data_IF_632627257894
#
_entry.id   IF_632627257894
#
_cell.length_a   1.000
_cell.length_b   1.000
_cell.length_c   1.000
_cell.angle_alpha   90.00
_cell.angle_beta   90.00
_cell.angle_gamma   90.00
#
_symmetry.space_group_name_H-M   'P 1'
#
loop_
_entity.id
_entity.type
_entity.pdbx_description
1 polymer ?
#
# COMPACT_ATOMS: atom_id res chain seq x y z
N UNK A 1 2.72 4.43 27.15
CA UNK A 1 3.55 2.70 26.76
C UNK A 1 4.64 2.70 27.00
N UNK A 2 5.52 1.97 27.86
CA UNK A 2 6.63 1.51 27.53
C UNK A 2 7.24 0.32 27.86
N UNK A 3 8.63 -0.39 27.44
CA UNK A 3 9.20 -1.36 27.38
C UNK A 3 10.02 -1.91 28.66
N UNK A 4 9.36 -2.59 28.90
CA UNK A 4 10.51 -3.44 30.24
C UNK A 4 11.78 -4.47 29.35
N UNK A 5 12.69 -3.63 29.65
CA UNK A 5 14.07 -4.20 29.04
C UNK A 5 15.12 -5.43 30.08
N UNK A 6 14.41 -5.53 31.16
CA UNK A 6 15.31 -6.02 32.50
C UNK A 6 16.33 -5.19 33.07
N UNK A 7 16.30 -3.96 32.80
CA UNK A 7 17.13 -2.84 33.43
C UNK A 7 16.84 -2.51 34.85
N UNK A 8 17.78 -2.58 35.64
CA UNK A 8 17.66 -1.89 37.11
C UNK A 8 17.39 -0.80 37.18
N UNK A 9 18.04 0.13 36.39
CA UNK A 9 17.89 2.52 36.63
C UNK A 9 18.54 2.15 34.96
N UNK A 10 18.32 3.90 34.83
CA UNK A 10 18.39 4.47 33.69
C UNK A 10 19.97 4.48 33.25
N UNK A 11 20.78 3.97 34.41
CA UNK A 11 22.47 4.51 33.76
C UNK A 11 22.78 2.53 33.17
N UNK A 12 21.85 1.99 33.99
CA UNK A 12 21.93 0.24 33.30
C UNK A 12 20.71 0.11 31.76
N UNK A 13 19.37 0.90 31.46
CA UNK A 13 19.14 0.95 30.55
C UNK A 13 20.26 1.76 29.58
N UNK A 14 20.74 2.57 29.41
CA UNK A 14 21.21 2.86 28.41
C UNK A 14 23.21 2.56 28.08
N UNK A 15 23.26 1.70 28.67
CA UNK A 15 23.87 0.38 28.21
C UNK A 15 23.32 -0.44 26.93
N UNK A 16 21.91 -0.25 26.65
CA UNK A 16 21.74 -1.18 26.05
C UNK A 16 20.97 -0.15 24.48
N UNK A 17 20.44 0.66 25.33
CA UNK A 17 19.49 1.49 23.84
C UNK A 17 19.81 2.84 24.19
N UNK A 18 19.65 3.68 23.42
CA UNK A 18 19.52 5.02 23.42
C UNK A 18 18.36 6.15 23.04
N UNK A 19 18.44 7.51 22.99
CA UNK A 19 16.93 8.03 22.70
C UNK A 19 17.30 8.44 21.35
N UNK A 20 15.93 7.55 20.86
CA UNK A 20 15.73 8.14 19.20
C UNK A 20 15.58 6.50 18.83
N UNK A 21 16.13 5.18 19.29
CA UNK A 21 16.41 3.81 19.03
C UNK A 21 14.77 3.81 18.55
N UNK A 22 14.74 2.69 17.90
CA UNK A 22 13.31 1.93 17.28
C UNK A 22 13.39 0.64 17.78
N UNK A 23 12.16 0.58 18.74
CA UNK A 23 11.74 -1.13 19.67
C UNK A 23 10.79 -1.51 18.17
N UNK A 24 10.74 -2.51 17.71
CA UNK A 24 10.04 -3.34 16.73
C UNK A 24 9.43 -4.95 17.26
N UNK A 25 8.47 -5.16 16.89
CA UNK A 25 8.32 -6.84 16.90
C UNK A 25 8.52 -7.55 16.58
N UNK A 26 9.59 -8.37 17.23
CA UNK A 26 9.48 -9.86 16.35
C UNK A 26 8.56 -10.56 15.21
N UNK A 27 8.51 -10.76 14.73
CA UNK A 27 7.58 -11.15 13.59
C UNK A 27 8.03 -12.18 12.47
N UNK A 28 7.94 -13.03 12.41
CA UNK A 28 8.92 -13.94 11.15
C UNK A 28 7.73 -13.88 9.75
N UNK A 29 8.03 -14.25 8.89
CA UNK A 29 7.70 -14.56 7.67
C UNK A 29 7.24 -15.95 7.64
N UNK A 30 5.54 -15.88 7.62
CA UNK A 30 5.07 -17.92 7.68
C UNK A 30 4.10 -17.67 6.65
N UNK A 31 3.84 -18.84 6.30
CA UNK A 31 3.12 -18.74 5.52
C UNK A 31 1.87 -19.64 6.01
N UNK A 32 0.65 -19.31 5.76
CA UNK A 32 -0.61 -19.61 6.17
C UNK A 32 -1.93 -20.78 5.19
N UNK A 33 -1.75 -21.55 6.02
CA UNK A 33 -2.86 -22.63 4.47
C UNK A 33 -2.09 -22.92 3.35
N UNK A 34 -2.97 -22.58 2.50
CA UNK A 34 -2.30 -22.74 0.58
C UNK A 34 -1.92 -21.70 0.36
N UNK A 35 -2.55 -20.14 0.75
CA UNK A 35 -2.72 -19.19 -0.15
C UNK A 35 -2.69 -17.97 0.62
N UNK A 36 -2.14 -17.78 1.66
CA UNK A 36 -2.11 -16.47 2.86
C UNK A 36 -0.82 -16.80 3.60
N UNK A 37 -0.14 -15.30 3.58
CA UNK A 37 1.43 -15.02 4.27
C UNK A 37 0.99 -13.66 5.37
N UNK A 38 1.82 -14.62 6.49
CA UNK A 38 1.40 -13.38 7.65
C UNK A 38 3.38 -12.99 7.72
N UNK A 39 3.25 -11.60 7.67
CA UNK A 39 4.35 -10.96 8.26
C UNK A 39 4.14 -9.65 8.98
N UNK A 40 5.39 -9.09 9.53
CA UNK A 40 5.16 -7.41 9.97
C UNK A 40 5.02 -6.40 8.45
N UNK A 41 4.90 -5.26 8.73
CA UNK A 41 5.10 -4.35 7.89
C UNK A 41 4.66 -5.40 5.63
N UNK A 42 3.99 -5.52 6.29
CA UNK A 42 3.42 -5.61 4.72
C UNK A 42 2.85 -4.78 4.16
N UNK A 43 2.23 -3.59 5.13
CA UNK A 43 1.98 -2.58 4.77
C UNK A 43 3.16 -1.95 5.16
N UNK A 44 4.31 -1.21 3.33
CA UNK A 44 3.92 -1.89 2.56
C UNK A 44 5.04 -2.28 1.48
N UNK A 45 5.55 -3.57 2.16
CA UNK A 45 6.55 -4.08 1.37
C UNK A 45 5.72 -5.19 0.20
N UNK A 46 4.13 -4.91 0.65
CA UNK A 46 3.58 -5.86 -0.34
C UNK A 46 4.03 -4.84 -2.11
N UNK A 47 3.94 -3.55 -2.06
CA UNK A 47 3.32 -2.49 -2.85
C UNK A 47 5.21 -2.77 -3.89
N UNK A 48 6.04 -2.64 -2.10
CA UNK A 48 7.64 -2.32 -2.95
C UNK A 48 7.81 -3.78 -3.53
N UNK A 49 7.46 -4.90 -3.25
CA UNK A 49 7.75 -6.82 -4.11
C UNK A 49 7.51 -6.00 -5.24
N UNK A 50 5.72 -5.63 -5.93
CA UNK A 50 5.00 -5.40 -6.69
C UNK A 50 5.95 -4.49 -7.88
N UNK A 51 6.70 -3.45 -7.08
CA UNK A 51 7.64 -2.53 -7.67
C UNK A 51 9.11 -3.03 -8.23
N UNK A 52 9.54 -3.96 -7.55
CA UNK A 52 10.63 -4.68 -7.82
C UNK A 52 10.48 -5.57 -9.14
N UNK A 53 9.11 -5.85 -9.20
CA UNK A 53 8.92 -6.71 -10.51
C UNK A 53 8.78 -6.35 -11.63
N UNK A 54 7.97 -4.60 -11.47
CA UNK A 54 7.97 -4.08 -12.43
C UNK A 54 9.49 -3.54 -12.99
N UNK A 55 10.51 -3.40 -12.55
CA UNK A 55 11.17 -2.94 -12.77
C UNK A 55 12.26 -3.94 -13.59
N UNK A 56 11.88 -5.03 -13.62
CA UNK A 56 12.69 -6.18 -14.19
C UNK A 56 11.92 -6.64 -15.54
N UNK A 57 10.78 -6.08 -15.47
CA UNK A 57 10.17 -6.30 -16.71
C UNK A 57 10.05 -4.78 -18.06
N UNK A 58 11.13 -3.97 -17.49
CA UNK A 58 11.83 -3.31 -18.43
C UNK A 58 10.31 -2.05 -18.80
N UNK A 59 9.90 -1.38 -18.21
CA UNK A 59 8.80 -0.57 -18.36
C UNK A 59 8.86 0.35 -20.02
N UNK A 60 7.59 0.54 -20.78
CA UNK A 60 7.34 0.75 -21.96
C UNK A 60 7.95 2.26 -22.30
N UNK A 61 7.33 3.34 -20.99
CA UNK A 61 7.50 4.33 -21.07
C UNK A 61 8.18 5.17 -19.81
N UNK A 62 9.06 5.92 -19.63
CA UNK A 62 9.45 6.76 -18.93
C UNK A 62 9.30 6.29 -17.68
N UNK A 63 9.51 6.26 -16.56
CA UNK A 63 8.87 5.28 -15.32
C UNK A 63 9.92 5.43 -14.74
N UNK A 64 9.10 6.26 -13.35
CA UNK A 64 10.15 6.50 -11.85
C UNK A 64 9.55 5.37 -10.91
N UNK A 65 9.97 4.90 -9.96
CA UNK A 65 10.04 4.02 -9.09
C UNK A 65 10.23 4.46 -8.51
N UNK A 66 9.49 5.10 -7.26
CA UNK A 66 10.11 5.78 -5.26
C UNK A 66 9.70 4.90 -4.90
N UNK A 67 10.29 4.29 -3.82
CA UNK A 67 10.26 4.23 -2.64
C UNK A 67 10.51 4.85 -1.30
N UNK A 68 9.18 5.88 -1.09
CA UNK A 68 9.17 6.49 -0.17
C UNK A 68 9.30 6.17 1.29
N UNK A 69 10.43 7.28 1.94
CA UNK A 69 10.58 7.13 3.66
C UNK A 69 9.44 7.84 3.98
N UNK A 70 8.86 7.48 5.29
CA UNK A 70 8.19 8.00 6.53
C UNK A 70 6.37 8.35 5.84
N UNK A 71 6.04 7.57 5.10
CA UNK A 71 4.77 7.50 4.55
C UNK A 71 3.91 7.82 5.76
N UNK A 72 4.22 6.36 6.68
CA UNK A 72 3.63 6.16 8.22
C UNK A 72 3.41 7.79 9.58
N UNK A 73 4.19 8.14 8.91
CA UNK A 73 4.58 9.62 10.19
C UNK A 73 4.06 10.86 9.05
N UNK A 74 3.16 10.80 8.46
CA UNK A 74 2.48 12.01 7.63
C UNK A 74 3.04 11.89 6.21
N UNK A 75 3.57 11.17 5.09
CA UNK A 75 3.47 11.39 3.97
C UNK A 75 4.81 12.33 3.67
N UNK A 76 5.81 12.17 4.38
CA UNK A 76 7.04 13.28 4.19
C UNK A 76 7.72 12.76 2.76
N UNK A 77 8.68 11.69 2.40
CA UNK A 77 8.89 11.24 1.41
C UNK A 77 8.57 11.81 0.22
N UNK A 78 6.82 11.31 0.03
CA UNK A 78 6.24 11.48 -1.24
C UNK A 78 6.12 12.86 -1.80
N UNK A 79 6.21 13.97 -0.71
CA UNK A 79 6.27 15.36 -1.12
C UNK A 79 7.06 15.85 -1.34
N UNK A 80 8.19 15.09 -0.99
CA UNK A 80 9.79 15.20 -1.70
C UNK A 80 9.52 15.22 -3.09
N UNK A 81 9.74 13.71 -2.97
CA UNK A 81 10.18 12.77 -4.87
C UNK A 81 9.06 13.28 -5.28
N UNK A 82 7.50 13.57 -5.22
CA UNK A 82 6.68 14.37 -6.42
C UNK A 82 6.90 15.43 -6.57
N UNK A 83 7.09 16.56 -5.72
CA UNK A 83 8.14 18.07 -6.62
C UNK A 83 9.50 17.68 -7.23
N UNK A 84 10.16 16.78 -7.04
CA UNK A 84 11.61 16.73 -7.88
C UNK A 84 11.42 15.92 -9.24
N UNK A 85 10.03 14.95 -9.01
CA UNK A 85 9.79 14.13 -10.47
C UNK A 85 8.91 14.99 -11.46
N UNK A 86 7.68 15.65 -10.86
CA UNK A 86 6.56 15.95 -10.87
C UNK A 86 6.41 15.33 -12.75
N UNK A 87 5.63 14.06 -12.34
CA UNK A 87 5.50 13.48 -13.19
C UNK A 87 3.66 13.41 -13.65
N UNK A 88 2.78 13.13 -14.92
CA UNK A 88 1.96 13.18 -14.94
C UNK A 88 0.74 12.46 -14.23
N UNK A 89 0.84 11.37 -14.18
CA UNK A 89 0.34 10.15 -13.62
C UNK A 89 0.96 9.98 -12.31
N UNK A 90 0.11 9.35 -11.91
CA UNK A 90 1.22 8.69 -10.18
C UNK A 90 0.19 7.23 -9.81
N UNK A 91 0.63 6.58 -9.94
CA UNK A 91 -0.03 5.11 -9.40
C UNK A 91 0.65 4.37 -7.82
N UNK A 92 0.15 5.00 -7.10
CA UNK A 92 0.42 4.62 -5.27
C UNK A 92 0.28 3.43 -5.14
N UNK A 93 0.93 2.21 -4.99
CA UNK A 93 0.39 0.73 -4.59
C UNK A 93 0.58 0.81 -2.64
N UNK A 94 0.00 0.29 -2.24
CA UNK A 94 -0.20 0.02 -0.49
C UNK A 94 -1.15 -1.17 -0.40
N UNK A 95 -0.82 -1.51 1.25
CA UNK A 95 -1.58 -2.33 1.25
C UNK A 95 -3.04 -1.91 1.96
N UNK A 96 -4.40 -2.51 2.26
CA UNK A 96 -4.95 -1.44 2.64
C UNK A 96 -6.15 -2.47 3.76
N UNK A 97 -6.44 -1.73 4.86
CA UNK A 97 -7.68 -2.41 5.75
C UNK A 97 -8.25 -3.31 5.27
N UNK A 98 -8.41 -4.95 5.25
CA UNK A 98 -9.88 -5.79 5.11
C UNK A 98 -10.25 -5.60 6.27
N UNK A 99 -11.42 -5.53 6.56
CA UNK A 99 -12.22 -5.42 7.78
C UNK A 99 -13.21 -6.70 7.34
N UNK A 100 -13.17 -7.72 6.71
CA UNK A 100 -13.76 -8.75 6.87
C UNK A 100 -13.58 -10.02 7.53
N UNK A 101 -13.40 -9.49 8.94
CA UNK A 101 -12.69 -11.00 10.22
C UNK A 101 -14.37 -10.37 10.38
N UNK A 102 -14.86 -11.59 11.62
CA UNK A 102 -15.79 -12.17 12.11
C UNK A 102 -16.35 -10.81 12.80
N UNK A 103 -18.15 -10.98 13.07
CA UNK A 103 -18.81 -9.89 13.64
C UNK A 103 -18.73 -8.85 12.62
N UNK A 104 -17.91 -8.70 11.67
CA UNK A 104 -17.66 -7.35 10.50
C UNK A 104 -18.87 -7.96 9.04
N UNK A 105 -20.01 -6.94 9.09
CA UNK A 105 -20.78 -6.96 7.60
C UNK A 105 -21.46 -5.68 7.16
N UNK A 106 -21.79 -6.07 5.97
CA UNK A 106 -21.75 -4.63 4.97
C UNK A 106 -21.22 -3.68 5.03
N UNK A 107 -21.38 -2.73 5.10
CA UNK A 107 -20.53 -1.16 4.83
C UNK A 107 -19.24 -0.80 5.30
N UNK A 108 -19.35 -1.54 7.08
CA UNK A 108 -18.03 -2.14 7.67
C UNK A 108 -17.08 -2.58 6.89
N UNK A 109 -17.10 -3.27 5.61
CA UNK A 109 -16.15 -4.38 5.10
C UNK A 109 -15.93 -3.10 4.80
N UNK A 110 -14.34 -2.78 4.59
CA UNK A 110 -13.74 -2.17 3.55
C UNK A 110 -13.27 -2.55 1.99
N UNK A 111 -12.68 -4.13 2.28
CA UNK A 111 -12.47 -4.78 1.35
C UNK A 111 -12.37 -6.44 2.08
N UNK A 112 -12.25 -7.02 1.23
CA UNK A 112 -12.23 -8.60 1.62
C UNK A 112 -10.72 -8.98 0.89
N UNK A 113 -10.37 -10.31 1.55
CA UNK A 113 -9.18 -11.18 1.46
C UNK A 113 -9.65 -12.30 0.25
N UNK A 114 -9.14 -12.85 -0.86
CA UNK A 114 -9.36 -12.87 -1.99
C UNK A 114 -10.49 -12.35 -2.62
N UNK A 115 -10.57 -11.25 -3.13
CA UNK A 115 -11.50 -10.93 -4.03
C UNK A 115 -11.20 -10.15 -5.05
N UNK A 116 -8.98 -9.97 -5.21
CA UNK A 116 -8.51 -9.21 -5.99
C UNK A 116 -7.68 -7.91 -5.48
N UNK A 117 -7.10 -7.22 -6.51
CA UNK A 117 -7.09 -5.87 -6.04
C UNK A 117 -7.86 -4.73 -5.62
N UNK A 118 -7.64 -3.42 -4.66
CA UNK A 118 -8.38 -3.28 -4.49
C UNK A 118 -7.95 -1.60 -4.67
N UNK A 119 -9.07 -0.99 -5.34
CA UNK A 119 -9.28 0.43 -6.42
C UNK A 119 -9.99 1.10 -5.24
N UNK A 120 -9.01 2.77 -4.98
CA UNK A 120 -9.37 3.35 -4.40
C UNK A 120 -10.15 4.76 -5.40
N UNK A 121 -11.86 5.10 -4.94
CA UNK A 121 -11.95 6.13 -5.68
C UNK A 121 -12.29 7.91 -5.03
N UNK A 122 -11.52 7.37 -3.63
CA UNK A 122 -11.64 7.98 -2.52
C UNK A 122 -11.17 7.70 -1.13
N UNK A 123 -10.27 8.61 -0.26
CA UNK A 123 -9.75 8.31 1.20
C UNK A 123 -10.14 10.09 1.71
N UNK A 124 -9.37 9.77 3.54
CA UNK A 124 -9.35 11.10 3.64
C UNK A 124 -8.77 12.24 3.32
N UNK A 125 -7.92 11.97 2.08
CA UNK A 125 -6.98 12.88 1.81
C UNK A 125 -6.94 13.29 0.78
N UNK A 126 -7.48 11.96 -0.33
CA UNK A 126 -7.33 12.17 -1.73
C UNK A 126 -8.89 11.74 -2.91
N UNK A 127 -9.05 12.56 -3.31
CA UNK A 127 -10.04 12.28 -4.30
C UNK A 127 -9.36 11.87 -5.90
N UNK A 128 -9.38 10.25 -6.01
CA UNK A 128 -8.70 10.25 -7.08
C UNK A 128 -9.27 10.42 -8.38
N UNK A 129 -8.05 10.05 -9.62
CA UNK A 129 -9.16 11.06 -11.56
C UNK A 129 -9.73 9.54 -11.29
N UNK A 130 -10.66 10.09 -11.78
CA UNK A 130 -11.56 9.47 -12.39
C UNK A 130 -11.78 8.44 -13.32
N UNK A 131 -11.06 8.66 -14.25
CA UNK A 131 -10.78 8.24 -15.38
C UNK A 131 -9.66 6.71 -15.29
N UNK A 132 -8.86 7.27 -14.44
CA UNK A 132 -7.91 6.17 -14.31
C UNK A 132 -8.55 4.92 -13.23
N UNK A 133 -9.34 5.50 -12.19
CA UNK A 133 -10.26 4.45 -11.46
C UNK A 133 -10.79 3.56 -12.88
N UNK A 134 -11.66 4.34 -13.57
CA UNK A 134 -12.93 3.68 -14.49
C UNK A 134 -11.46 2.52 -15.59
N UNK A 135 -10.64 3.23 -15.77
CA UNK A 135 -9.85 2.32 -16.78
C UNK A 135 -9.17 1.22 -15.66
N UNK A 136 -8.50 1.22 -14.47
CA UNK A 136 -8.75 0.19 -13.60
C UNK A 136 -9.42 -0.76 -13.41
N UNK A 137 -10.77 -0.81 -13.49
CA UNK A 137 -12.11 -1.80 -13.85
C UNK A 137 -12.14 -2.82 -14.93
N UNK A 138 -11.92 -1.28 -16.34
CA UNK A 138 -12.10 -2.02 -17.47
C UNK A 138 -10.81 -2.82 -17.84
N UNK A 139 -9.46 -2.79 -17.64
CA UNK A 139 -8.57 -3.38 -17.30
C UNK A 139 -8.65 -4.80 -16.75
N UNK A 140 -9.19 -4.36 -15.17
CA UNK A 140 -9.58 -5.92 -14.77
C UNK A 140 -10.94 -6.56 -15.46
N UNK A 141 -12.25 -6.32 -15.96
CA UNK A 141 -12.95 -7.26 -16.56
C UNK A 141 -11.78 -7.63 -17.75
N UNK A 142 -11.46 -7.01 -18.70
CA UNK A 142 -10.89 -7.62 -19.89
C UNK A 142 -9.89 -8.42 -19.64
N UNK A 143 -9.16 -8.74 -18.61
CA UNK A 143 -8.15 -9.51 -18.16
C UNK A 143 -8.83 -10.84 -17.01
N UNK A 144 -9.97 -10.82 -16.60
CA UNK A 144 -10.44 -11.29 -15.67
C UNK A 144 -9.85 -11.54 -14.84
N UNK A 145 -8.94 -10.14 -13.74
CA UNK A 145 -8.84 -10.31 -12.99
C UNK A 145 -9.93 -10.22 -11.75
N UNK A 146 -9.87 -10.53 -10.62
CA UNK A 146 -10.41 -10.30 -9.36
C UNK A 146 -9.99 -8.79 -9.61
N UNK A 147 -11.40 -7.73 -9.06
CA UNK A 147 -11.24 -6.44 -8.43
C UNK A 147 -12.05 -5.93 -7.56
N UNK A 148 -11.85 -5.16 -6.51
CA UNK A 148 -12.60 -4.56 -6.00
C UNK A 148 -12.87 -3.10 -5.48
N UNK A 149 -13.57 -2.73 -4.97
CA UNK A 149 -13.62 -0.83 -4.83
C UNK A 149 -13.36 -0.71 -3.11
N UNK A 150 -12.46 -0.19 -3.01
CA UNK A 150 -12.33 0.17 -1.46
C UNK A 150 -13.75 1.36 -1.19
N UNK A 151 -14.40 0.47 -0.35
CA UNK A 151 -15.76 0.81 0.16
C UNK A 151 -16.03 1.84 1.45
N UNK A 152 -14.89 2.13 1.88
CA UNK A 152 -14.80 3.02 3.11
C UNK A 152 -13.67 4.02 3.00
N UNK A 153 -14.68 5.64 2.68
CA UNK A 153 -13.45 6.53 3.18
C UNK A 153 -12.78 6.35 4.31
N UNK A 154 -11.90 5.85 4.63
CA UNK A 154 -11.14 5.79 5.77
C UNK A 154 -9.27 5.78 5.50
N UNK A 155 -8.65 6.27 6.42
CA UNK A 155 -7.30 6.82 6.05
C UNK A 155 -6.78 7.17 5.15
N UNK A 156 -5.43 7.56 4.45
CA UNK A 156 -4.79 7.75 3.00
C UNK A 156 -3.69 7.23 3.26
N UNK A 157 -2.67 7.54 2.37
CA UNK A 157 -1.47 7.09 1.44
C UNK A 157 -0.29 8.35 0.81
N UNK A 158 0.35 8.17 0.26
CA UNK A 158 0.93 9.26 -0.55
C UNK A 158 0.27 9.54 -1.58
N UNK A 159 -0.44 9.22 -1.94
CA UNK A 159 -1.26 10.09 -3.05
C UNK A 159 -1.79 11.64 -2.13
N UNK A 160 -2.06 11.29 -0.78
CA UNK A 160 -2.17 12.65 -0.46
C UNK A 160 -1.41 13.99 -0.78
N UNK A 161 0.04 13.50 -0.31
CA UNK A 161 0.75 14.48 -1.25
C UNK A 161 1.11 14.48 -2.85
N UNK A 162 0.86 13.68 -3.32
CA UNK A 162 1.38 13.14 -4.71
C UNK A 162 0.24 14.44 -5.43
N UNK A 163 -0.71 14.29 -5.35
CA UNK A 163 -2.15 14.81 -6.05
C UNK A 163 -2.32 16.12 -6.27
N UNK A 164 -1.60 16.95 -4.84
CA UNK A 164 -1.43 18.85 -4.57
C UNK A 164 -0.20 18.90 -5.07
N UNK A 165 0.98 18.19 -5.13
CA UNK A 165 2.02 18.73 -5.86
C UNK A 165 1.86 19.76 -6.87
N UNK A 166 2.58 20.67 -7.17
CA UNK A 166 3.21 21.31 -8.45
C UNK A 166 1.89 22.04 -8.98
N UNK A 167 1.23 21.44 -10.11
CA UNK A 167 -0.06 21.68 -10.99
C UNK A 167 -1.15 21.03 -10.67
N UNK A 168 -0.45 19.57 -10.03
CA UNK A 168 -1.99 19.00 -9.52
C UNK A 168 -0.90 17.75 -10.58
N UNK A 169 -1.56 16.51 -9.80
CA UNK A 169 -0.29 14.94 -10.25
C UNK A 169 -2.06 14.56 -10.50
N UNK A 170 -2.38 13.45 -11.46
CA UNK A 170 -3.85 12.32 -11.75
C UNK A 170 -3.01 11.24 -10.67
N UNK A 171 -3.94 10.61 -9.95
CA UNK A 171 -3.28 9.61 -8.87
C UNK A 171 -4.15 8.62 -8.97
N UNK A 172 -3.81 7.92 -8.76
CA UNK A 172 -4.90 6.09 -8.44
C UNK A 172 -4.28 5.72 -7.38
N UNK A 173 -4.80 4.83 -6.57
CA UNK A 173 -4.30 4.30 -5.53
C UNK A 173 -4.82 2.78 -5.96
N UNK A 174 -3.89 1.23 -6.00
CA UNK A 174 -3.53 0.29 -5.73
C UNK A 174 -3.51 -0.47 -5.15
N UNK A 175 -4.21 -1.14 -3.81
CA UNK A 175 -3.97 -1.58 -2.86
C UNK A 175 -4.31 -3.13 -2.42
N UNK A 176 -3.21 -3.84 -1.81
CA UNK A 176 -3.58 -5.57 -1.55
C UNK A 176 -4.45 -5.39 -0.29
N UNK A 177 -5.71 -6.43 -0.11
CA UNK A 177 -5.93 -6.38 1.19
C UNK A 177 -5.30 -7.05 2.09
N UNK A 178 -5.47 -6.34 3.35
CA UNK A 178 -4.75 -6.82 4.21
C UNK A 178 -5.54 -6.87 5.34
N UNK A 179 -5.71 -8.02 6.17
CA UNK A 179 -5.92 -8.04 7.79
C UNK A 179 -4.98 -7.85 8.81
N UNK A 180 -5.51 -6.99 10.20
CA UNK A 180 -4.26 -6.49 10.76
C UNK A 180 -3.81 -5.98 10.52
N UNK A 181 -3.70 -4.85 9.46
CA UNK A 181 -2.88 -3.50 9.15
C UNK A 181 -2.13 -3.20 10.41
N UNK A 182 -1.12 -2.53 10.46
CA UNK A 182 -0.84 -1.93 11.35
C UNK A 182 -0.49 -2.62 12.79
N UNK A 183 0.02 -4.28 12.37
CA UNK A 183 0.06 -4.76 13.81
C UNK A 183 1.43 -5.80 12.88
N UNK A 184 1.77 -6.21 14.46
CA UNK A 184 3.08 -7.22 14.29
C UNK A 184 2.55 -8.80 13.60
N UNK A 185 1.49 -8.49 13.11
CA UNK A 185 0.87 -9.75 12.29
C UNK A 185 0.24 -9.65 11.32
N UNK A 186 0.25 -9.00 10.11
CA UNK A 186 0.03 -8.60 8.95
C UNK A 186 -0.63 -9.75 8.20
N UNK A 187 -1.66 -10.06 7.63
CA UNK A 187 -2.00 -11.03 7.02
C UNK A 187 -2.32 -10.43 5.32
N UNK A 188 -1.88 -11.16 3.92
CA UNK A 188 -2.78 -11.41 2.81
C UNK A 188 -3.18 -12.17 2.25
N UNK A 189 -3.70 -12.89 1.30
CA UNK A 189 -3.69 -13.75 -0.21
C UNK A 189 -2.47 -13.34 -0.90
N UNK A 190 -1.58 -14.23 -1.13
CA UNK A 190 -0.66 -14.16 -2.30
C UNK A 190 -1.39 -13.90 -3.30
N UNK A 191 -2.62 -14.44 -3.78
CA UNK A 191 -3.05 -14.64 -5.00
C UNK A 191 -3.84 -12.72 -5.71
N UNK A 192 -4.00 -12.34 -3.90
CA UNK A 192 -4.67 -10.82 -4.22
C UNK A 192 -3.20 -10.15 -4.54
N UNK A 193 -1.98 -10.30 -4.01
CA UNK A 193 -0.96 -9.51 -4.60
C UNK A 193 -0.41 -9.78 -5.64
N UNK A 194 -0.91 -11.41 -6.10
CA UNK A 194 -0.58 -11.55 -8.20
C UNK A 194 -1.24 -10.62 -8.98
N UNK A 195 -2.66 -10.70 -8.35
CA UNK A 195 -4.00 -9.59 -9.20
C UNK A 195 -3.62 -8.14 -8.75
N UNK A 196 -3.24 -7.80 -7.92
CA UNK A 196 -2.48 -6.50 -7.55
C UNK A 196 -1.44 -5.95 -8.76
N UNK A 197 -0.77 -6.76 -8.81
CA UNK A 197 0.52 -6.56 -9.49
C UNK A 197 0.53 -6.65 -11.03
N UNK A 198 -0.59 -7.17 -11.59
CA UNK A 198 -1.15 -7.90 -12.90
C UNK A 198 -1.71 -6.64 -13.44
N UNK A 199 -2.53 -6.06 -12.81
CA UNK A 199 -3.35 -5.22 -12.71
C UNK A 199 -2.67 -3.46 -13.37
N UNK A 200 -1.44 -3.67 -11.99
CA UNK A 200 -1.09 -1.92 -12.11
C UNK A 200 0.34 -2.32 -13.32
N UNK A 201 0.54 -3.69 -13.74
CA UNK A 201 1.37 -3.83 -15.28
C UNK A 201 0.82 -3.51 -15.77
N UNK A 202 -0.51 -3.56 -16.55
CA UNK A 202 -1.42 -3.46 -17.34
C UNK A 202 -1.70 -1.76 -17.14
N UNK A 203 -2.05 -1.04 -16.16
CA UNK A 203 -2.38 0.25 -16.36
C UNK A 203 -0.88 1.21 -16.29
N UNK A 204 0.04 0.96 -16.00
CA UNK A 204 1.15 1.56 -16.42
C UNK A 204 1.67 1.84 -17.87
N UNK A 205 1.07 0.32 -18.88
CA UNK A 205 1.38 0.81 -20.12
C UNK A 205 0.18 1.41 -20.80
N UNK A 206 -0.87 1.59 -20.26
CA UNK A 206 -2.18 1.86 -20.74
C UNK A 206 -2.77 3.37 -20.27
N UNK A 207 -2.29 3.77 -19.35
CA UNK A 207 -2.02 5.22 -18.53
C UNK A 207 -1.57 6.35 -19.87
N UNK A 208 -0.79 6.28 -20.43
CA UNK A 208 0.02 7.12 -20.93
C UNK A 208 -0.68 7.61 -22.25
N UNK A 209 -2.09 6.58 -22.60
CA UNK A 209 -2.52 6.42 -23.52
C UNK A 209 -4.03 7.07 -24.00
N UNK A 210 -4.01 7.74 -22.68
CA UNK A 210 -5.63 8.87 -21.98
C UNK A 210 -4.85 10.07 -21.50
#
# INVERSE_FOLDING_TARGET
LYIDIGAENKEDAEKYVNLGDCVYFESEFTELGENRIKSKAIDDRAGCAMMINLIREEPEYDTYFVFNVQEEIGLRGSRVSAFSVQPDFAIVLEATTASDIDGVSGAKKVCELGKGAVVSFMDRSTVYDKELYRLAFDIAKEENLPCQTKTMIAGGNDAGAIHITGNGIRTLAVSVPCRYLHSASCVIETDDLENSYRLVKTLSKRIPEI
#
